data_IF_565201953218
#
_entry.id   IF_565201953218
#
_cell.length_a   1.000
_cell.length_b   1.000
_cell.length_c   1.000
_cell.angle_alpha   90.00
_cell.angle_beta   90.00
_cell.angle_gamma   90.00
#
_symmetry.space_group_name_H-M   'P 1'
#
loop_
_entity.id
_entity.type
_entity.pdbx_description
1 polymer ?
#
# COMPACT_ATOMS: atom_id res chain seq x y z
N UNK A 1 28.17 11.01 -11.18
CA UNK A 1 27.29 12.06 -11.80
C UNK A 1 26.05 12.02 -10.79
N UNK A 2 25.66 13.17 -10.11
CA UNK A 2 23.61 13.56 -9.65
C UNK A 2 22.94 13.36 -10.67
N UNK A 3 21.49 12.33 -10.59
CA UNK A 3 20.66 12.10 -11.55
C UNK A 3 19.21 12.27 -10.62
N UNK A 4 18.62 12.67 -11.12
CA UNK A 4 17.24 13.50 -10.70
C UNK A 4 16.30 11.79 -10.72
N UNK A 5 16.22 11.13 -9.45
CA UNK A 5 15.41 10.04 -9.59
C UNK A 5 14.31 10.21 -8.79
N UNK A 6 13.15 10.88 -9.19
CA UNK A 6 12.17 11.29 -8.12
C UNK A 6 11.34 10.12 -8.10
N UNK A 7 10.39 9.40 -6.93
CA UNK A 7 10.34 8.04 -6.61
C UNK A 7 9.34 8.05 -4.99
N UNK A 8 10.33 7.66 -4.26
CA UNK A 8 9.87 7.76 -2.80
C UNK A 8 9.50 9.26 -2.25
N UNK A 9 10.21 10.23 -2.59
CA UNK A 9 10.05 11.77 -2.64
C UNK A 9 10.27 12.15 -4.14
N UNK A 10 9.79 13.92 -4.12
CA UNK A 10 9.58 14.50 -5.68
C UNK A 10 11.12 14.67 -5.62
N UNK A 11 11.98 15.34 -5.41
CA UNK A 11 13.56 15.75 -4.84
C UNK A 11 14.87 14.49 -4.83
N UNK A 12 14.20 13.22 -4.83
CA UNK A 12 15.23 12.30 -4.48
C UNK A 12 15.98 12.20 -5.76
N UNK A 13 17.08 12.19 -5.52
CA UNK A 13 18.41 11.84 -6.16
C UNK A 13 19.27 10.51 -6.03
N UNK A 14 20.15 10.31 -7.26
CA UNK A 14 20.85 9.01 -7.25
C UNK A 14 22.68 9.55 -7.49
N UNK A 15 23.50 8.72 -7.24
CA UNK A 15 24.57 9.18 -7.72
C UNK A 15 25.08 7.70 -8.76
N UNK A 16 25.78 8.00 -9.51
CA UNK A 16 26.21 6.91 -10.72
C UNK A 16 27.87 7.47 -10.66
N UNK A 17 28.37 6.03 -10.35
CA UNK A 17 30.10 6.63 -10.32
C UNK A 17 30.50 5.29 -11.33
N UNK A 18 30.60 5.62 -12.55
CA UNK A 18 30.90 5.03 -13.71
C UNK A 18 32.28 4.32 -13.14
N UNK A 19 33.66 4.46 -13.23
CA UNK A 19 34.68 3.87 -12.68
C UNK A 19 34.96 2.80 -11.85
N UNK A 20 33.23 3.08 -11.25
CA UNK A 20 33.21 1.83 -10.04
C UNK A 20 31.79 0.68 -10.16
N UNK A 21 31.19 0.88 -11.15
CA UNK A 21 30.04 0.65 -11.64
C UNK A 21 29.27 0.70 -10.46
N UNK A 22 28.95 2.14 -9.42
CA UNK A 22 27.96 1.74 -8.43
C UNK A 22 27.34 2.76 -8.77
N UNK A 23 25.72 2.23 -8.47
CA UNK A 23 24.64 2.85 -8.20
C UNK A 23 24.06 3.23 -7.02
N UNK A 24 23.93 4.62 -6.50
CA UNK A 24 23.27 5.04 -5.30
C UNK A 24 22.11 5.32 -5.66
N UNK A 25 20.94 4.42 -5.70
CA UNK A 25 19.47 4.74 -5.65
C UNK A 25 18.40 4.92 -4.84
N UNK A 26 19.62 6.03 -3.74
CA UNK A 26 18.69 6.45 -2.48
C UNK A 26 17.66 4.86 -2.16
N UNK A 27 16.37 6.03 -1.95
CA UNK A 27 15.07 5.47 -1.34
C UNK A 27 13.84 4.75 -2.31
N UNK A 28 14.78 4.83 -3.43
CA UNK A 28 13.65 3.86 -4.65
C UNK A 28 14.09 2.42 -5.22
N UNK A 29 14.89 1.90 -4.64
CA UNK A 29 14.78 0.05 -4.09
C UNK A 29 15.41 0.24 -2.52
N UNK A 30 14.56 -0.68 -1.92
CA UNK A 30 14.96 -1.36 -0.68
C UNK A 30 14.50 -3.05 -1.01
N UNK A 31 14.53 -3.54 0.04
CA UNK A 31 14.50 -5.26 0.33
C UNK A 31 12.78 -5.47 0.82
N UNK A 32 11.83 -4.56 0.00
CA UNK A 32 10.41 -4.87 0.80
C UNK A 32 9.45 -4.05 -0.53
N UNK A 33 8.38 -4.18 -0.49
CA UNK A 33 7.65 -3.55 -1.60
C UNK A 33 7.35 -2.01 -1.06
N UNK A 34 7.93 -1.79 -2.51
CA UNK A 34 7.75 -0.16 -2.03
C UNK A 34 6.54 0.62 -1.80
N UNK A 35 6.88 1.38 -1.06
CA UNK A 35 5.90 2.39 -0.31
C UNK A 35 5.19 3.38 -0.79
N UNK A 36 4.46 2.88 -1.68
CA UNK A 36 3.64 3.98 -2.68
C UNK A 36 3.06 4.85 -2.11
N UNK A 37 2.02 4.25 -0.75
CA UNK A 37 1.80 5.41 -0.04
C UNK A 37 2.06 4.93 1.69
N UNK A 38 2.48 6.17 2.19
CA UNK A 38 2.66 5.99 4.17
C UNK A 38 1.52 6.07 4.87
N UNK A 39 1.20 5.55 5.29
CA UNK A 39 0.15 5.16 6.07
C UNK A 39 -0.46 6.02 6.90
N UNK A 40 1.25 6.42 7.56
CA UNK A 40 1.04 7.82 8.32
C UNK A 40 0.30 8.98 7.85
N UNK A 41 0.21 9.09 6.43
CA UNK A 41 -0.26 10.58 5.94
C UNK A 41 1.02 11.34 5.52
N UNK A 42 0.43 10.98 3.76
CA UNK A 42 1.71 12.05 3.28
C UNK A 42 0.35 12.85 1.99
N UNK A 43 1.59 13.42 1.10
CA UNK A 43 0.97 14.16 -0.71
C UNK A 43 1.32 12.59 -1.40
N UNK A 44 0.59 12.96 -2.40
CA UNK A 44 0.91 11.45 -3.34
C UNK A 44 2.07 11.15 -3.70
N UNK A 45 2.55 10.07 -3.72
CA UNK A 45 3.69 9.45 -5.07
C UNK A 45 2.93 9.96 -5.98
N UNK A 46 3.81 10.51 -7.45
CA UNK A 46 3.54 9.75 -8.78
C UNK A 46 4.48 8.82 -9.05
N UNK A 47 3.53 7.68 -9.18
CA UNK A 47 3.87 5.98 -9.36
C UNK A 47 4.72 6.06 -10.78
N UNK A 48 4.29 6.79 -11.76
CA UNK A 48 4.56 6.64 -13.33
C UNK A 48 5.79 7.34 -13.35
N UNK A 49 6.25 8.54 -12.59
CA UNK A 49 7.67 9.35 -12.02
C UNK A 49 8.50 8.04 -12.01
N UNK A 50 8.03 7.75 -10.50
CA UNK A 50 9.11 6.50 -9.58
C UNK A 50 9.16 5.36 -11.10
N UNK A 51 8.15 4.62 -11.72
CA UNK A 51 8.58 3.78 -12.91
C UNK A 51 9.27 4.53 -14.06
N UNK A 52 8.89 5.76 -14.18
CA UNK A 52 10.74 6.52 -15.05
C UNK A 52 11.97 6.41 -14.74
N UNK A 53 11.99 6.84 -13.63
CA UNK A 53 13.31 6.64 -11.99
C UNK A 53 13.76 5.60 -12.48
N UNK A 54 13.30 4.16 -12.16
CA UNK A 54 13.85 3.13 -12.44
C UNK A 54 14.00 2.71 -14.10
N UNK A 55 13.00 2.54 -14.57
CA UNK A 55 13.61 2.98 -16.37
C UNK A 55 15.02 4.09 -16.27
N UNK A 56 15.08 4.64 -15.80
CA UNK A 56 16.37 5.35 -16.21
C UNK A 56 17.65 4.70 -15.36
N UNK A 57 17.49 4.07 -14.03
CA UNK A 57 18.30 3.52 -13.61
C UNK A 57 18.60 1.99 -14.51
N UNK A 58 18.01 1.72 -14.97
CA UNK A 58 18.43 0.68 -15.86
C UNK A 58 19.11 0.79 -16.60
N UNK A 59 19.62 1.70 -17.35
CA UNK A 59 20.10 2.49 -18.22
C UNK A 59 21.78 2.45 -17.69
N UNK A 60 22.37 2.12 -16.73
CA UNK A 60 23.35 2.31 -16.31
C UNK A 60 23.64 0.88 -15.96
N UNK A 61 25.06 0.60 -16.78
CA UNK A 61 26.31 -0.41 -16.68
C UNK A 61 26.37 -0.96 -15.35
N UNK A 62 25.22 -1.00 -14.24
CA UNK A 62 25.75 -1.45 -12.57
C UNK A 62 25.99 -2.58 -12.14
N UNK A 63 27.20 -2.40 -11.53
CA UNK A 63 27.77 -3.54 -10.73
C UNK A 63 27.22 -3.90 -9.80
N UNK A 64 27.41 -2.62 -8.82
CA UNK A 64 27.09 -2.69 -7.65
C UNK A 64 25.65 -1.37 -7.33
N UNK A 65 24.78 -2.14 -6.99
CA UNK A 65 23.47 -0.94 -6.22
C UNK A 65 23.82 -1.25 -4.74
N UNK A 66 23.38 0.35 -4.52
CA UNK A 66 23.68 0.73 -2.92
C UNK A 66 22.38 1.47 -2.56
N UNK A 67 21.74 0.37 -2.20
CA UNK A 67 20.14 1.73 -1.45
C UNK A 67 20.70 2.45 -0.31
N UNK A 68 19.68 3.24 -0.02
CA UNK A 68 20.11 4.16 1.41
C UNK A 68 19.32 3.10 2.23
N UNK A 69 18.92 1.99 2.49
CA UNK A 69 18.23 1.50 3.18
C UNK A 69 18.53 -0.05 2.85
N UNK A 70 18.41 -1.31 3.82
CA UNK A 70 19.14 -2.56 3.47
C UNK A 70 20.15 -2.41 3.04
N UNK A 71 20.67 -3.71 2.33
CA UNK A 71 21.92 -4.53 1.47
C UNK A 71 22.12 -3.91 0.25
N UNK A 72 23.63 -3.57 0.06
CA UNK A 72 23.94 -3.97 -1.23
C UNK A 72 23.65 -4.76 -1.98
N UNK A 73 23.47 -4.73 -3.49
CA UNK A 73 22.94 -5.73 -4.44
C UNK A 73 24.41 -6.07 -5.22
N UNK A 74 25.00 -7.15 -5.82
CA UNK A 74 26.05 -7.65 -6.20
C UNK A 74 25.44 -8.44 -7.88
N UNK A 75 26.10 -7.74 -9.25
CA UNK A 75 26.11 -8.08 -10.21
C UNK A 75 25.12 -7.89 -11.16
N UNK A 76 25.10 -7.63 -12.28
CA UNK A 76 24.60 -6.54 -13.63
C UNK A 76 23.10 -7.53 -13.60
N UNK A 77 23.17 -8.71 -14.00
CA UNK A 77 22.07 -9.58 -14.16
C UNK A 77 20.81 -9.50 -12.88
N UNK A 78 21.77 -9.64 -11.44
CA UNK A 78 20.39 -9.35 -10.79
C UNK A 78 20.25 -8.26 -9.81
N UNK A 79 21.22 -7.12 -10.15
CA UNK A 79 20.49 -5.77 -9.97
C UNK A 79 19.37 -5.50 -11.03
N UNK A 80 19.73 -5.66 -12.64
CA UNK A 80 18.82 -5.65 -13.86
C UNK A 80 17.58 -6.22 -13.05
N UNK A 81 17.58 -7.62 -12.95
CA UNK A 81 16.08 -8.37 -12.18
C UNK A 81 15.52 -7.44 -11.51
N UNK A 82 15.91 -6.90 -10.59
CA UNK A 82 15.59 -6.38 -9.02
C UNK A 82 14.94 -4.97 -9.60
N UNK A 83 15.61 -4.23 -10.17
CA UNK A 83 15.02 -3.19 -10.77
C UNK A 83 13.86 -3.23 -11.69
N UNK A 84 13.88 -4.43 -12.21
CA UNK A 84 12.71 -4.20 -13.67
C UNK A 84 11.40 -5.30 -12.61
N UNK A 85 11.75 -6.26 -12.05
CA UNK A 85 10.52 -6.15 -10.92
C UNK A 85 9.70 -5.78 -10.37
N UNK A 86 11.12 -4.24 -9.54
CA UNK A 86 10.25 -3.38 -8.54
C UNK A 86 9.58 -2.70 -9.64
N UNK A 87 10.11 -1.81 -10.49
CA UNK A 87 9.58 -1.61 -12.03
C UNK A 87 8.03 -2.12 -12.29
N UNK A 88 7.76 -3.15 -12.50
CA UNK A 88 6.85 -4.00 -13.08
C UNK A 88 5.84 -4.10 -12.07
N UNK A 89 5.99 -3.94 -10.34
CA UNK A 89 5.14 -4.41 -9.69
C UNK A 89 4.43 -2.67 -9.39
N UNK A 90 5.18 -1.75 -9.23
CA UNK A 90 5.20 -0.24 -9.26
C UNK A 90 3.96 0.01 -10.72
N UNK A 91 4.22 -0.17 -11.39
CA UNK A 91 3.53 -0.13 -13.06
C UNK A 91 2.32 -1.03 -12.65
N UNK A 92 2.31 -2.24 -12.95
CA UNK A 92 0.88 -3.16 -12.58
C UNK A 92 0.15 -2.37 -12.11
N UNK A 93 0.42 -2.02 -10.52
CA UNK A 93 -0.55 -1.50 -9.47
C UNK A 93 -1.54 -0.19 -9.83
N UNK A 94 -0.70 0.26 -10.96
CA UNK A 94 -1.43 1.57 -11.25
C UNK A 94 -1.80 1.43 -12.66
N UNK A 95 -1.60 0.87 -13.43
CA UNK A 95 -2.64 0.15 -14.93
C UNK A 95 -3.71 -0.51 -14.34
N UNK A 96 -3.25 -1.61 -13.51
CA UNK A 96 -4.60 -2.00 -13.34
C UNK A 96 -5.83 -1.27 -12.36
N UNK A 97 -4.98 -0.72 -11.84
CA UNK A 97 -5.93 0.53 -10.80
C UNK A 97 -6.75 1.34 -11.55
N UNK A 98 -6.48 2.07 -12.58
CA UNK A 98 -6.48 2.76 -13.90
C UNK A 98 -7.82 1.92 -14.43
N UNK A 99 -6.93 0.51 -14.91
CA UNK A 99 -8.12 -0.44 -16.07
C UNK A 99 -9.83 -0.69 -15.11
N UNK A 100 -9.48 -0.63 -13.90
CA UNK A 100 -10.99 -1.19 -12.94
C UNK A 100 -11.37 0.03 -12.86
N UNK A 101 -11.05 1.59 -12.18
CA UNK A 101 -11.67 2.55 -12.45
C UNK A 101 -12.31 2.88 -13.61
N UNK A 102 -11.84 2.82 -15.29
CA UNK A 102 -12.19 2.74 -16.02
C UNK A 102 -13.82 1.58 -16.10
N UNK A 103 -13.56 0.69 -15.72
CA UNK A 103 -14.20 -0.06 -15.47
C UNK A 103 -15.61 0.37 -14.45
N UNK A 104 -15.84 1.45 -13.83
CA UNK A 104 -16.50 2.18 -12.58
C UNK A 104 -16.74 1.35 -11.34
N UNK A 105 -15.26 0.60 -11.05
CA UNK A 105 -14.93 -0.07 -9.58
C UNK A 105 -14.80 0.67 -8.73
N UNK A 106 -15.24 0.68 -7.05
CA UNK A 106 -14.99 1.43 -6.16
C UNK A 106 -13.78 1.10 -5.91
N UNK A 107 -12.89 1.93 -4.91
CA UNK A 107 -11.64 1.52 -4.21
C UNK A 107 -11.72 0.36 -3.59
N UNK A 108 -12.76 0.01 -3.29
CA UNK A 108 -12.77 -1.21 -2.35
C UNK A 108 -12.53 -2.80 -3.05
N UNK A 109 -13.59 -2.40 -4.33
CA UNK A 109 -13.18 -3.58 -5.27
C UNK A 109 -12.10 -3.84 -5.87
N UNK A 110 -11.72 -3.02 -6.25
CA UNK A 110 -10.34 -2.61 -7.08
C UNK A 110 -9.47 -3.45 -5.86
N UNK A 111 -8.99 -3.09 -4.52
CA UNK A 111 -8.58 -4.15 -3.75
C UNK A 111 -8.57 -5.33 -3.83
N UNK A 112 -9.84 -5.63 -4.07
CA UNK A 112 -10.12 -7.38 -3.99
C UNK A 112 -9.62 -7.75 -5.49
N UNK A 113 -9.13 -6.85 -6.24
CA UNK A 113 -8.96 -7.51 -7.53
C UNK A 113 -7.82 -7.50 -8.15
N UNK A 114 -6.48 -6.05 -7.59
CA UNK A 114 -5.66 -6.06 -7.84
C UNK A 114 -4.57 -7.05 -7.15
N UNK A 115 -3.51 -8.09 -7.49
CA UNK A 115 -2.94 -8.61 -6.92
C UNK A 115 -1.98 -9.04 -7.63
N UNK A 116 -0.70 -8.65 -7.63
CA UNK A 116 0.60 -9.04 -7.99
C UNK A 116 1.04 -10.32 -8.56
N UNK A 117 0.76 -10.73 -10.10
CA UNK A 117 1.02 -11.72 -10.72
C UNK A 117 1.89 -12.50 -9.72
N UNK A 118 2.02 -14.05 -9.93
CA UNK A 118 3.03 -15.01 -8.97
C UNK A 118 4.36 -14.78 -8.65
N UNK A 119 4.92 -14.46 -10.08
CA UNK A 119 6.24 -14.38 -10.30
C UNK A 119 6.70 -13.05 -9.48
N UNK A 120 6.00 -12.03 -10.06
CA UNK A 120 5.94 -10.46 -9.27
C UNK A 120 6.00 -10.98 -7.22
N UNK A 121 4.43 -11.03 -6.97
CA UNK A 121 4.70 -11.64 -5.69
C UNK A 121 5.56 -12.54 -4.79
N UNK A 122 6.06 -13.28 -5.34
CA UNK A 122 6.98 -13.87 -5.04
C UNK A 122 8.24 -13.70 -4.40
N UNK A 123 8.60 -12.66 -5.31
CA UNK A 123 10.16 -11.92 -5.71
C UNK A 123 10.29 -11.69 -3.92
N UNK A 124 11.69 -11.66 -3.59
CA UNK A 124 12.34 -11.12 -2.33
C UNK A 124 11.92 -9.25 -1.70
N UNK A 125 12.11 -8.95 -3.12
CA UNK A 125 12.48 -7.18 -2.96
C UNK A 125 10.63 -7.01 -3.12
N UNK A 126 9.37 -7.80 -3.35
CA UNK A 126 8.07 -7.40 -3.53
C UNK A 126 7.38 -8.08 -2.23
N UNK A 127 8.03 -8.35 -1.33
CA UNK A 127 7.20 -8.69 -0.21
C UNK A 127 6.75 -7.43 1.05
N UNK A 128 5.59 -7.68 0.94
CA UNK A 128 4.96 -6.51 1.81
C UNK A 128 4.78 -6.14 3.39
N UNK A 129 6.14 -5.68 3.64
CA UNK A 129 7.12 -5.33 4.95
C UNK A 129 6.83 -3.98 5.31
N UNK A 130 6.98 -3.40 4.12
CA UNK A 130 6.92 -1.86 4.22
C UNK A 130 5.63 -1.16 3.52
N UNK A 131 5.44 -1.20 2.44
CA UNK A 131 4.09 -0.65 1.96
C UNK A 131 3.30 -2.46 1.38
N UNK A 132 2.09 -1.94 0.98
CA UNK A 132 1.15 -2.90 0.78
C UNK A 132 0.49 -2.56 -0.47
N UNK A 133 0.34 -3.42 -1.24
CA UNK A 133 -0.80 -3.47 -2.44
C UNK A 133 -1.68 -2.97 -2.31
N UNK A 134 -2.48 -3.66 -1.28
CA UNK A 134 -4.00 -3.28 -0.89
C UNK A 134 -4.29 -1.04 -0.84
N UNK A 135 -2.98 -1.01 -0.06
CA UNK A 135 -2.76 0.94 0.31
C UNK A 135 -2.15 1.13 -0.92
N UNK A 136 -1.24 0.92 -1.43
CA UNK A 136 -1.01 1.31 -3.09
C UNK A 136 -2.19 1.68 -3.94
N UNK A 137 -3.25 0.96 -4.21
CA UNK A 137 -4.77 0.61 -4.68
C UNK A 137 -5.37 1.49 -4.57
N UNK A 138 -5.62 1.58 -3.49
CA UNK A 138 -6.41 3.10 -2.74
C UNK A 138 -6.04 4.26 -3.57
N UNK A 139 -4.45 4.66 -2.33
CA UNK A 139 -3.60 5.60 -3.17
C UNK A 139 -3.54 6.09 -4.19
N UNK A 140 -3.72 5.26 -5.31
CA UNK A 140 -3.84 4.85 -6.64
C UNK A 140 -4.66 5.41 -7.50
N UNK A 141 -5.96 5.12 -6.80
CA UNK A 141 -7.24 5.74 -6.86
C UNK A 141 -7.88 7.02 -6.30
N UNK A 142 -7.29 7.22 -5.57
CA UNK A 142 -7.72 8.35 -4.85
C UNK A 142 -6.42 9.59 -5.71
N UNK A 143 -5.29 9.50 -6.29
CA UNK A 143 -5.22 10.59 -6.90
C UNK A 143 -5.56 10.56 -8.22
N UNK A 144 -6.28 10.07 -8.63
CA UNK A 144 -7.32 9.98 -9.79
C UNK A 144 -8.79 10.32 -9.65
N UNK A 145 -9.44 9.92 -8.32
CA UNK A 145 -11.06 10.08 -8.48
C UNK A 145 -11.26 10.93 -7.24
N UNK A 146 -9.97 11.27 -6.57
CA UNK A 146 -10.30 11.56 -4.47
C UNK A 146 -10.86 10.80 -4.11
N UNK A 147 -11.39 10.91 -3.26
CA UNK A 147 -11.74 10.27 -1.81
C UNK A 147 -13.67 9.69 -1.85
N UNK A 148 -14.34 10.15 -3.15
CA UNK A 148 -15.43 10.36 -3.44
C UNK A 148 -14.99 8.56 -4.01
N UNK A 149 -15.93 7.46 -3.22
CA UNK A 149 -15.87 6.18 -4.00
C UNK A 149 -16.69 5.86 -4.89
N UNK A 150 -17.39 6.76 -5.35
CA UNK A 150 -18.75 6.76 -6.62
C UNK A 150 -19.63 5.85 -5.72
N UNK A 151 -20.05 5.45 -4.59
CA UNK A 151 -20.88 4.98 -3.53
C UNK A 151 -22.08 6.24 -2.97
N UNK A 152 -23.25 6.84 -3.47
CA UNK A 152 -23.83 7.47 -2.64
C UNK A 152 -23.89 7.81 -0.87
N UNK A 153 -23.73 6.69 -0.64
CA UNK A 153 -23.46 6.42 1.15
C UNK A 153 -22.51 7.58 1.41
N UNK A 154 -21.62 7.51 0.78
CA UNK A 154 -19.69 7.93 1.06
C UNK A 154 -19.71 9.44 0.76
N UNK A 155 -21.25 10.06 -0.03
CA UNK A 155 -21.20 11.63 -0.28
C UNK A 155 -21.27 12.42 1.00
N UNK A 156 -22.08 11.90 1.92
CA UNK A 156 -22.52 12.31 3.26
C UNK A 156 -22.57 10.83 4.03
N UNK A 157 -21.55 10.75 4.92
CA UNK A 157 -21.63 9.59 5.72
C UNK A 157 -22.58 9.90 6.96
N UNK A 158 -22.46 8.73 7.69
CA UNK A 158 -22.79 8.77 9.02
C UNK A 158 -21.60 9.57 9.72
N UNK A 159 -21.66 9.93 10.60
CA UNK A 159 -20.27 10.04 11.58
C UNK A 159 -20.37 8.62 12.86
N UNK A 160 -19.11 8.56 12.59
CA UNK A 160 -18.31 6.90 13.19
C UNK A 160 -19.70 6.71 14.73
N UNK A 161 -19.91 7.47 15.04
CA UNK A 161 -20.58 7.38 16.27
C UNK A 161 -21.65 7.24 16.06
N UNK A 162 -22.44 8.45 15.55
CA UNK A 162 -24.15 8.36 15.06
C UNK A 162 -24.47 6.38 14.39
N UNK A 163 -23.10 6.21 13.51
CA UNK A 163 -23.28 4.67 12.77
C UNK A 163 -23.44 3.69 13.64
N UNK A 164 -22.41 4.26 14.90
CA UNK A 164 -22.06 2.64 16.01
C UNK A 164 -23.47 2.91 17.03
N UNK A 165 -23.92 3.77 17.32
CA UNK A 165 -25.34 4.51 17.81
C UNK A 165 -26.90 3.31 17.77
N UNK A 166 -26.50 3.42 16.27
CA UNK A 166 -27.72 2.70 15.34
C UNK A 166 -27.06 1.54 15.16
N UNK A 167 -26.21 1.21 14.98
CA UNK A 167 -26.09 -0.28 15.02
C UNK A 167 -25.51 -1.33 16.21
N UNK A 168 -25.52 -0.46 17.41
CA UNK A 168 -25.56 -1.16 19.27
C UNK A 168 -27.02 -1.25 19.05
N UNK A 169 -28.18 -0.41 18.66
CA UNK A 169 -29.64 -0.26 19.00
C UNK A 169 -29.65 -1.40 18.28
N UNK A 170 -30.03 -1.40 16.85
CA UNK A 170 -30.28 -2.47 15.89
C UNK A 170 -29.90 -3.94 16.96
N UNK A 171 -29.17 -4.41 17.16
CA UNK A 171 -28.12 -5.86 17.52
C UNK A 171 -28.22 -5.84 18.99
N UNK A 172 -28.33 -4.75 19.72
CA UNK A 172 -28.22 -4.73 21.28
C UNK A 172 -26.68 -5.02 21.52
N UNK A 173 -26.04 -4.74 22.87
CA UNK A 173 -25.23 -5.27 23.42
C UNK A 173 -24.42 -6.40 23.52
N UNK A 174 -25.65 -7.40 24.40
CA UNK A 174 -24.74 -8.40 24.41
C UNK A 174 -24.94 -9.77 23.31
N UNK A 175 -25.65 -9.20 22.58
CA UNK A 175 -25.59 -10.16 21.27
C UNK A 175 -24.17 -9.11 20.17
N UNK A 176 -24.37 -8.41 20.23
CA UNK A 176 -23.30 -7.51 19.36
C UNK A 176 -21.81 -8.56 20.27
N UNK A 177 -21.77 -8.61 21.50
CA UNK A 177 -20.19 -9.11 21.97
C UNK A 177 -20.18 -10.65 21.87
N UNK A 178 -21.44 -11.12 21.88
CA UNK A 178 -21.36 -12.48 21.99
C UNK A 178 -20.80 -12.83 20.66
N UNK A 179 -21.32 -12.19 19.34
CA UNK A 179 -20.98 -12.32 17.82
C UNK A 179 -19.58 -11.73 17.87
N UNK A 180 -18.97 -10.69 18.29
CA UNK A 180 -17.92 -10.32 18.68
C UNK A 180 -16.76 -11.68 18.74
N UNK A 181 -17.32 -12.23 20.53
CA UNK A 181 -16.49 -13.71 21.03
C UNK A 181 -16.59 -14.76 19.64
N UNK A 182 -17.71 -14.81 18.85
CA UNK A 182 -17.83 -15.91 18.18
C UNK A 182 -16.48 -15.03 16.88
N UNK A 183 -16.80 -14.33 16.25
CA UNK A 183 -15.81 -13.81 15.13
C UNK A 183 -14.30 -13.81 15.51
N UNK A 184 -13.86 -13.75 16.76
CA UNK A 184 -12.54 -13.62 17.13
C UNK A 184 -12.01 -15.29 17.64
N UNK A 185 -12.98 -16.40 17.86
CA UNK A 185 -12.82 -17.84 18.42
C UNK A 185 -13.09 -18.18 16.70
N UNK A 186 -14.09 -18.01 15.98
CA UNK A 186 -13.69 -18.66 14.06
C UNK A 186 -12.23 -17.77 13.22
N UNK A 187 -11.44 -17.15 13.99
CA UNK A 187 -10.30 -16.34 13.36
C UNK A 187 -10.81 -15.51 12.49
N UNK A 188 -11.96 -14.86 12.31
CA UNK A 188 -12.19 -13.62 11.61
C UNK A 188 -11.58 -12.25 12.49
N UNK A 189 -11.21 -11.76 12.84
CA UNK A 189 -10.39 -10.72 13.04
C UNK A 189 -10.79 -9.45 12.86
N UNK A 190 -10.84 -9.11 11.46
CA UNK A 190 -11.03 -7.84 10.94
C UNK A 190 -12.70 -7.78 11.69
N UNK A 191 -13.59 -8.73 11.40
CA UNK A 191 -14.73 -8.36 11.98
C UNK A 191 -15.31 -8.37 13.39
N UNK A 192 -14.56 -8.90 13.98
CA UNK A 192 -14.30 -8.92 15.56
C UNK A 192 -13.86 -7.47 15.78
N UNK A 193 -12.74 -7.20 15.25
CA UNK A 193 -12.75 -5.80 15.64
C UNK A 193 -13.60 -4.66 15.15
N UNK A 194 -14.06 -4.85 14.00
CA UNK A 194 -15.33 -4.23 13.56
C UNK A 194 -16.18 -4.34 14.53
N UNK A 195 -16.91 -5.03 14.98
CA UNK A 195 -18.10 -5.25 15.95
C UNK A 195 -17.52 -4.54 17.56
N UNK A 196 -16.28 -5.21 17.84
CA UNK A 196 -15.42 -4.22 19.41
C UNK A 196 -15.47 -3.09 18.97
N UNK A 197 -15.54 -2.20 17.93
CA UNK A 197 -15.28 -1.13 17.50
C UNK A 197 -16.02 -0.01 17.92
N UNK A 198 -17.42 -0.74 17.27
CA UNK A 198 -19.05 -0.38 17.76
C UNK A 198 -19.06 -0.09 18.48
N UNK A 199 -19.10 -0.73 19.53
CA UNK A 199 -19.39 -0.96 21.25
C UNK A 199 -18.01 0.16 21.86
N UNK A 200 -16.82 -0.37 21.33
CA UNK A 200 -16.16 1.12 22.16
C UNK A 200 -16.05 2.61 21.79
N UNK A 201 -16.88 2.87 20.45
CA UNK A 201 -17.06 4.35 20.27
C UNK A 201 -18.14 4.87 21.41
N UNK A 202 -19.02 4.03 21.58
CA UNK A 202 -20.40 4.19 22.65
C UNK A 202 -19.55 4.29 23.76
N UNK A 203 -19.04 2.90 23.92
CA UNK A 203 -18.99 2.52 25.47
C UNK A 203 -17.55 2.41 25.85
N UNK A 204 -16.46 3.68 25.87
CA UNK A 204 -15.13 3.61 25.57
C UNK A 204 -14.73 2.74 27.16
N UNK A 205 -15.41 2.28 28.09
CA UNK A 205 -14.71 1.49 28.87
C UNK A 205 -15.58 0.08 29.33
N UNK A 206 -16.21 -0.08 27.85
CA UNK A 206 -16.83 -1.76 28.25
C UNK A 206 -15.02 -2.45 27.92
N UNK A 207 -14.91 -3.05 29.19
CA UNK A 207 -13.77 -4.49 29.47
C UNK A 207 -13.54 -5.18 28.90
N UNK A 208 -14.59 -5.63 28.28
CA UNK A 208 -15.37 -7.31 27.74
C UNK A 208 -14.88 -6.66 25.96
N UNK A 209 -15.15 -5.63 25.61
CA UNK A 209 -15.06 -5.43 24.07
C UNK A 209 -13.78 -4.57 23.78
N UNK A 210 -12.83 -4.02 24.82
CA UNK A 210 -11.48 -3.68 25.07
C UNK A 210 -10.73 -5.07 25.05
N UNK A 211 -10.50 -6.27 25.75
CA UNK A 211 -9.68 -7.30 26.23
C UNK A 211 -9.99 -8.51 24.47
N UNK A 212 -10.92 -7.93 24.00
CA UNK A 212 -11.37 -8.74 22.63
C UNK A 212 -10.44 -7.75 21.13
#
# INVERSE_FOLDING_TARGET
MIIHIPGETDDQIGVWIPEKQVLLCADDIYKAFPNLYAIRGTPSRDLMQWVRSLDLMLNYDTQHLVPSHTRPVFGKENIKEILTVYRDAIQYIHDQTVRYINQSFTSEEIVEKVALPKNLARHPYLKEFYGTVAWSVKRCFNSYLGWFSGNPIDLQPLTIKSKSERMVKLIGIDKMLEATKAALKEKDFQWALELSSYLLIIYSDNSEARDI
#
